data_IF_130357849458
#
_entry.id   IF_130357849458
#
_cell.length_a   1.000
_cell.length_b   1.000
_cell.length_c   1.000
_cell.angle_alpha   90.00
_cell.angle_beta   90.00
_cell.angle_gamma   90.00
#
_symmetry.space_group_name_H-M   'P 1'
#
loop_
_entity.id
_entity.type
_entity.pdbx_description
1 polymer ?
#
# COMPACT_ATOMS: atom_id res chain seq x y z
N UNK A 1 -18.54 -33.17 -22.53
CA UNK A 1 -18.70 -31.84 -22.10
C UNK A 1 -18.44 -31.72 -20.74
N UNK A 2 -18.38 -32.43 -19.77
CA UNK A 2 -17.30 -32.29 -18.54
C UNK A 2 -15.83 -32.72 -18.21
N UNK A 3 -15.78 -33.48 -19.15
CA UNK A 3 -14.19 -33.88 -19.65
C UNK A 3 -13.44 -32.70 -20.23
N UNK A 4 -13.83 -31.81 -21.18
CA UNK A 4 -12.87 -30.35 -21.73
C UNK A 4 -13.24 -30.07 -20.59
N UNK A 5 -13.69 -29.32 -19.87
CA UNK A 5 -13.33 -28.57 -18.94
C UNK A 5 -12.10 -29.10 -17.97
N UNK A 6 -12.57 -29.96 -17.71
CA UNK A 6 -11.39 -30.87 -16.56
C UNK A 6 -10.15 -31.18 -17.34
N UNK A 7 -10.20 -31.18 -18.32
CA UNK A 7 -8.69 -30.79 -18.81
C UNK A 7 -7.90 -29.80 -18.92
N UNK A 8 -8.77 -28.51 -19.45
CA UNK A 8 -8.58 -27.26 -19.20
C UNK A 8 -8.25 -27.00 -18.17
N UNK A 9 -8.71 -27.01 -17.05
CA UNK A 9 -8.22 -27.42 -15.63
C UNK A 9 -7.10 -27.47 -15.16
N UNK A 10 -6.77 -29.04 -15.66
CA UNK A 10 -5.46 -29.76 -15.17
C UNK A 10 -4.60 -28.57 -16.31
N UNK A 11 -4.73 -28.51 -17.40
CA UNK A 11 -4.26 -27.75 -18.27
C UNK A 11 -3.27 -26.01 -17.45
N UNK A 12 -4.52 -25.42 -17.09
CA UNK A 12 -4.12 -24.35 -16.30
C UNK A 12 -3.17 -24.48 -14.47
N UNK A 13 -3.50 -25.67 -13.75
CA UNK A 13 -3.27 -26.26 -12.96
C UNK A 13 -1.72 -26.28 -13.32
N UNK A 14 -1.41 -26.95 -14.19
CA UNK A 14 0.17 -27.36 -14.63
C UNK A 14 0.87 -26.42 -15.08
N UNK A 15 -0.04 -25.73 -15.68
CA UNK A 15 1.09 -23.93 -16.40
C UNK A 15 1.00 -23.38 -15.14
N UNK A 16 0.09 -22.85 -13.65
CA UNK A 16 0.83 -22.82 -12.86
C UNK A 16 2.19 -22.64 -12.05
N UNK A 17 2.32 -24.63 -11.70
CA UNK A 17 3.02 -24.75 -11.64
C UNK A 17 4.36 -25.04 -12.20
N UNK A 18 4.16 -25.10 -13.47
CA UNK A 18 5.27 -24.87 -14.48
C UNK A 18 6.43 -23.13 -14.29
N UNK A 19 5.41 -22.31 -13.99
CA UNK A 19 5.12 -20.63 -14.07
C UNK A 19 6.13 -20.71 -12.96
N UNK A 20 5.87 -21.22 -12.12
CA UNK A 20 6.43 -21.14 -10.53
C UNK A 20 8.31 -22.00 -10.51
N UNK A 21 8.09 -22.89 -11.09
CA UNK A 21 9.83 -23.75 -11.47
C UNK A 21 10.28 -23.23 -12.51
N UNK A 22 10.78 -22.45 -12.91
CA UNK A 22 11.67 -21.83 -14.16
C UNK A 22 10.92 -21.40 -15.27
N UNK A 23 10.04 -20.45 -15.37
CA UNK A 23 8.74 -20.14 -16.50
C UNK A 23 9.28 -20.23 -17.24
N UNK A 24 10.88 -19.39 -17.54
CA UNK A 24 11.98 -18.92 -19.05
C UNK A 24 12.04 -20.16 -19.34
N UNK A 25 12.06 -21.55 -18.94
CA UNK A 25 12.87 -22.53 -19.12
C UNK A 25 14.60 -22.54 -18.98
N UNK A 26 15.27 -22.66 -19.51
CA UNK A 26 16.77 -22.76 -19.53
C UNK A 26 17.00 -20.94 -19.36
N UNK A 27 17.26 -20.78 -17.73
CA UNK A 27 18.57 -19.83 -17.48
C UNK A 27 19.75 -19.75 -18.12
N UNK A 28 20.24 -18.56 -19.02
CA UNK A 28 21.45 -18.88 -19.88
C UNK A 28 22.43 -17.53 -19.29
N UNK A 29 21.89 -16.63 -19.09
CA UNK A 29 22.25 -15.43 -18.92
C UNK A 29 21.96 -14.84 -17.27
N UNK A 30 23.10 -15.02 -16.28
CA UNK A 30 22.45 -14.44 -14.94
C UNK A 30 23.56 -12.97 -14.65
N UNK A 31 23.16 -12.71 -13.46
CA UNK A 31 24.21 -11.53 -12.72
C UNK A 31 23.56 -10.15 -13.73
N UNK A 32 24.32 -9.27 -13.80
CA UNK A 32 23.99 -7.87 -13.83
C UNK A 32 23.33 -7.79 -15.22
N UNK A 33 24.09 -7.97 -16.15
CA UNK A 33 23.64 -8.41 -17.51
C UNK A 33 22.53 -9.46 -18.10
N UNK A 34 22.19 -9.90 -17.27
CA UNK A 34 20.44 -10.12 -17.47
C UNK A 34 19.58 -9.54 -16.41
N UNK A 35 19.41 -9.15 -15.59
CA UNK A 35 19.06 -8.19 -14.50
C UNK A 35 20.08 -7.67 -13.77
N UNK A 36 20.11 -6.09 -13.93
CA UNK A 36 20.50 -5.38 -12.99
C UNK A 36 19.90 -5.02 -11.38
N UNK A 37 17.85 -5.20 -11.37
CA UNK A 37 17.86 -5.56 -10.86
C UNK A 37 17.69 -3.78 -10.06
N UNK A 38 16.65 -3.83 -9.12
CA UNK A 38 16.31 -2.15 -8.87
C UNK A 38 16.56 -2.14 -6.93
N UNK A 39 17.72 -1.61 -6.89
CA UNK A 39 17.27 -1.80 -5.20
C UNK A 39 16.27 -0.65 -4.15
N UNK A 40 15.74 -1.18 -3.10
CA UNK A 40 14.27 -0.81 -2.88
C UNK A 40 13.28 -0.83 -3.42
N UNK A 41 12.63 -1.52 -4.82
CA UNK A 41 11.89 -1.85 -5.42
C UNK A 41 11.04 -3.31 -5.76
N UNK A 42 10.99 -3.77 -4.15
CA UNK A 42 10.22 -4.68 -3.83
C UNK A 42 9.02 -4.70 -3.22
N UNK A 43 8.18 -5.00 -4.03
CA UNK A 43 6.70 -4.51 -2.97
C UNK A 43 6.72 -5.43 -1.81
N UNK A 44 6.89 -6.94 -2.23
CA UNK A 44 6.28 -7.46 -0.78
C UNK A 44 7.50 -7.56 0.07
N UNK A 45 8.57 -7.05 0.62
CA UNK A 45 9.66 -6.67 1.22
C UNK A 45 9.03 -5.37 2.09
N UNK A 46 8.37 -4.19 1.11
CA UNK A 46 8.03 -2.88 1.53
C UNK A 46 6.39 -3.46 2.38
N UNK A 47 6.02 -4.55 2.18
CA UNK A 47 4.37 -4.64 2.56
C UNK A 47 4.89 -5.92 3.69
N UNK A 48 5.75 -6.18 4.25
CA UNK A 48 5.75 -7.12 5.01
C UNK A 48 5.70 -8.26 5.11
N UNK A 49 6.00 -8.99 3.66
CA UNK A 49 5.76 -10.49 3.35
C UNK A 49 4.07 -10.64 3.17
N UNK A 50 3.46 -9.58 2.71
CA UNK A 50 2.31 -9.76 2.46
C UNK A 50 1.13 -9.52 3.75
N UNK A 51 1.86 -9.55 5.06
CA UNK A 51 1.02 -9.09 6.06
C UNK A 51 -0.07 -8.05 6.17
N UNK A 52 -0.17 -7.16 5.30
CA UNK A 52 -1.22 -6.01 4.60
C UNK A 52 -1.20 -6.15 3.49
N UNK A 53 -2.87 -6.09 2.64
CA UNK A 53 -2.78 -5.88 1.41
C UNK A 53 -2.36 -4.35 0.39
N UNK A 54 -1.36 -5.13 -0.89
CA UNK A 54 -1.13 -4.11 -1.17
C UNK A 54 -1.17 -4.08 -2.68
N UNK A 55 -1.31 -2.55 -2.72
CA UNK A 55 -1.62 -2.06 -4.92
C UNK A 55 -1.02 -2.82 -5.94
N UNK A 56 0.28 -3.46 -5.69
CA UNK A 56 0.86 -3.84 -6.64
C UNK A 56 2.82 -2.96 -6.58
N UNK A 57 2.51 -1.70 -6.08
CA UNK A 57 3.57 -1.06 -6.14
C UNK A 57 4.61 -0.82 -5.05
N UNK A 58 6.13 -1.20 -5.24
CA UNK A 58 7.46 -0.57 -4.52
C UNK A 58 6.85 0.71 -3.66
N UNK A 59 7.17 1.01 -2.63
CA UNK A 59 6.96 2.65 -2.14
C UNK A 59 9.19 3.07 -2.35
N UNK A 60 9.47 2.26 -1.76
CA UNK A 60 11.22 2.81 -2.26
C UNK A 60 11.63 2.95 -3.69
N UNK A 61 12.19 3.97 -3.75
CA UNK A 61 12.51 4.58 -5.17
C UNK A 61 12.07 5.23 -5.80
N UNK A 62 10.67 5.56 -5.25
CA UNK A 62 9.54 6.18 -6.01
C UNK A 62 9.95 7.63 -5.25
N UNK A 63 9.42 9.16 -5.98
CA UNK A 63 9.13 9.75 -5.49
C UNK A 63 7.60 10.03 -4.78
N UNK A 64 7.21 11.19 -4.22
CA UNK A 64 5.86 11.38 -3.44
C UNK A 64 4.89 11.41 -4.03
N UNK A 65 4.82 11.80 -6.08
CA UNK A 65 3.84 12.26 -6.62
C UNK A 65 3.51 10.97 -6.87
N UNK A 66 3.92 9.53 -6.53
CA UNK A 66 3.48 8.34 -7.47
C UNK A 66 3.07 7.84 -6.12
N UNK A 67 1.58 7.40 -6.18
CA UNK A 67 0.63 7.35 -5.42
C UNK A 67 0.84 6.01 -5.31
N UNK A 68 1.34 4.81 -5.42
CA UNK A 68 1.58 3.75 -4.93
C UNK A 68 2.68 3.44 -3.64
N UNK A 69 3.33 5.10 -3.52
CA UNK A 69 4.37 5.28 -2.17
C UNK A 69 3.16 6.11 -1.32
N UNK A 70 2.59 7.61 -2.00
CA UNK A 70 2.06 8.83 -1.22
C UNK A 70 0.81 7.82 -0.72
N UNK A 71 -0.20 6.81 -1.56
CA UNK A 71 -1.22 6.42 -0.77
C UNK A 71 -1.23 5.44 0.37
N UNK A 72 -0.17 4.73 -0.15
CA UNK A 72 0.11 3.75 1.31
C UNK A 72 0.56 4.09 2.11
N UNK A 73 1.25 5.66 2.46
CA UNK A 73 1.79 6.20 3.57
C UNK A 73 0.35 6.98 3.84
N UNK A 74 -0.09 7.15 3.49
CA UNK A 74 -1.46 8.35 3.95
C UNK A 74 -2.85 6.96 4.52
N UNK A 75 -2.93 5.86 3.59
CA UNK A 75 -3.87 4.76 4.41
C UNK A 75 -3.33 3.89 5.37
N UNK A 76 -1.66 4.16 6.00
CA UNK A 76 -1.43 3.64 7.23
C UNK A 76 -1.54 4.90 7.96
N UNK A 77 -1.54 6.18 7.79
CA UNK A 77 -1.82 7.48 8.62
C UNK A 77 -3.14 6.97 9.09
N UNK A 78 -4.16 7.15 7.85
CA UNK A 78 -5.69 7.23 8.39
C UNK A 78 -5.91 5.93 9.23
N UNK A 79 -5.39 4.79 8.58
CA UNK A 79 -5.71 3.47 9.45
C UNK A 79 -5.53 3.60 11.28
N UNK A 80 -4.11 4.04 11.38
CA UNK A 80 -3.27 4.15 12.28
C UNK A 80 -4.59 5.01 13.38
N UNK A 81 -5.15 6.07 13.26
CA UNK A 81 -5.75 7.16 13.31
C UNK A 81 -6.97 6.82 14.04
N UNK A 82 -7.67 5.66 12.93
CA UNK A 82 -9.05 5.18 13.47
C UNK A 82 -8.66 4.04 14.23
N UNK A 83 -7.62 3.66 14.51
CA UNK A 83 -7.85 2.46 15.84
C UNK A 83 -7.23 3.46 17.23
N UNK A 84 -6.45 4.12 16.50
CA UNK A 84 -5.96 5.16 18.05
C UNK A 84 -7.31 6.17 18.38
N UNK A 85 -8.25 6.42 18.00
CA UNK A 85 -9.30 7.74 18.07
C UNK A 85 -10.54 6.51 19.40
N UNK A 86 -9.98 4.98 19.39
CA UNK A 86 -11.08 3.71 19.43
C UNK A 86 -12.59 3.76 18.99
N UNK A 87 -12.58 4.27 17.00
CA UNK A 87 -13.29 3.98 16.71
C UNK A 87 -13.29 2.29 16.31
N UNK A 88 -12.36 2.07 15.92
CA UNK A 88 -12.15 0.28 15.90
C UNK A 88 -10.81 0.15 16.23
N UNK A 89 -11.07 -1.50 16.18
CA UNK A 89 -9.89 -2.22 16.77
C UNK A 89 -8.49 -2.66 15.93
N UNK A 90 -9.40 -2.88 14.69
CA UNK A 90 -8.66 -2.95 13.38
C UNK A 90 -9.38 -2.13 12.20
N UNK A 91 -8.15 -1.95 11.58
CA UNK A 91 -8.88 -1.08 10.30
C UNK A 91 -7.75 -1.24 9.13
N UNK A 92 -8.40 -1.46 7.75
CA UNK A 92 -8.07 -1.80 6.63
C UNK A 92 -8.34 -0.62 5.86
N UNK A 93 -8.07 0.26 5.07
CA UNK A 93 -8.06 0.82 3.71
C UNK A 93 -7.33 1.03 2.71
N UNK A 94 -8.35 0.96 1.68
CA UNK A 94 -7.81 1.04 0.21
C UNK A 94 -8.15 2.14 -0.50
N UNK A 95 -6.93 2.86 -1.49
CA UNK A 95 -7.36 4.05 -2.28
C UNK A 95 -7.04 3.52 -3.11
N UNK A 96 -8.16 3.84 -4.76
CA UNK A 96 -8.14 3.49 -6.02
C UNK A 96 -7.98 4.82 -6.72
N UNK A 97 -6.73 4.95 -7.94
CA UNK A 97 -6.62 6.27 -8.45
C UNK A 97 -6.80 6.09 -10.03
N UNK A 98 -7.38 7.10 -10.83
CA UNK A 98 -6.95 6.74 -11.92
C UNK A 98 -6.02 7.66 -13.02
N UNK A 99 -4.86 7.62 -13.53
CA UNK A 99 -4.12 8.26 -14.29
C UNK A 99 -4.80 9.38 -15.12
N UNK A 100 -4.48 11.09 -14.82
CA UNK A 100 -5.14 11.98 -14.98
C UNK A 100 -6.58 12.59 -14.11
N UNK A 101 -7.17 11.74 -13.17
CA UNK A 101 -7.48 12.69 -12.20
C UNK A 101 -7.07 12.21 -10.95
N UNK A 102 -7.22 13.63 -10.42
CA UNK A 102 -6.66 13.91 -8.86
C UNK A 102 -7.36 13.00 -7.71
N UNK A 103 -8.52 13.17 -7.63
CA UNK A 103 -9.55 12.94 -7.03
C UNK A 103 -9.34 10.94 -6.86
N UNK A 104 -9.32 10.67 -5.73
CA UNK A 104 -9.76 9.05 -5.68
C UNK A 104 -10.64 8.42 -6.26
N UNK A 105 -10.98 7.34 -7.45
CA UNK A 105 -11.77 6.65 -7.54
C UNK A 105 -13.20 6.07 -6.58
N UNK A 106 -12.18 5.56 -5.72
CA UNK A 106 -12.87 5.05 -4.58
C UNK A 106 -11.94 4.97 -3.00
N UNK A 107 -12.64 4.87 -2.00
CA UNK A 107 -12.41 4.69 -1.15
C UNK A 107 -13.04 3.32 -0.50
N UNK A 108 -12.09 2.25 0.11
CA UNK A 108 -12.84 1.18 0.78
C UNK A 108 -12.03 1.55 2.18
N UNK A 109 -13.08 1.02 3.00
CA UNK A 109 -12.77 0.87 4.45
C UNK A 109 -13.23 -0.75 5.16
N UNK A 110 -12.28 -1.32 5.52
CA UNK A 110 -12.90 -2.53 6.44
C UNK A 110 -12.63 -2.52 7.58
N UNK A 111 -13.60 -1.90 8.75
CA UNK A 111 -13.46 -2.32 10.43
C UNK A 111 -13.18 -3.83 10.93
N UNK A 112 -13.26 -4.66 10.27
CA UNK A 112 -12.80 -6.41 10.53
C UNK A 112 -14.45 -6.27 12.02
N UNK A 113 -15.16 -6.13 11.59
CA UNK A 113 -16.41 -5.89 12.20
C UNK A 113 -16.22 -5.49 13.73
N UNK A 114 -15.24 -4.61 14.08
CA UNK A 114 -14.75 -3.79 15.50
C UNK A 114 -15.65 -2.77 15.63
N UNK A 115 -15.89 -1.94 14.90
CA UNK A 115 -16.49 -1.10 14.86
C UNK A 115 -17.78 -0.70 15.22
N UNK A 116 -18.48 0.22 16.22
CA UNK A 116 -19.85 0.56 16.02
C UNK A 116 -20.42 1.67 14.97
N UNK A 117 -19.45 2.43 14.10
CA UNK A 117 -19.59 3.28 13.23
C UNK A 117 -19.79 2.21 11.76
N UNK A 118 -20.64 2.82 11.45
CA UNK A 118 -20.58 2.35 9.64
C UNK A 118 -19.71 2.63 8.61
N UNK A 119 -18.90 2.03 8.20
CA UNK A 119 -18.00 2.18 6.89
C UNK A 119 -18.23 3.54 6.51
N UNK A 120 -19.43 3.88 5.90
CA UNK A 120 -20.01 5.03 4.88
C UNK A 120 -19.59 6.28 5.81
N UNK A 121 -20.15 5.86 6.99
CA UNK A 121 -19.79 7.47 8.18
C UNK A 121 -18.17 7.56 8.35
N UNK A 122 -17.60 6.62 8.14
CA UNK A 122 -16.37 6.97 9.03
C UNK A 122 -15.74 7.30 7.59
N UNK A 123 -15.90 6.72 6.26
CA UNK A 123 -15.14 7.57 5.25
C UNK A 123 -15.68 8.82 4.89
N UNK A 124 -17.13 9.24 5.49
CA UNK A 124 -17.22 10.75 5.13
C UNK A 124 -16.57 11.51 6.46
N UNK A 125 -16.15 11.21 7.42
CA UNK A 125 -15.74 11.41 8.14
C UNK A 125 -14.16 11.63 7.85
N UNK A 126 -13.33 10.95 7.47
CA UNK A 126 -11.97 11.11 6.48
C UNK A 126 -12.11 11.83 5.64
N UNK A 127 -12.85 12.44 4.67
CA UNK A 127 -12.80 12.70 3.67
C UNK A 127 -12.86 14.32 4.35
N UNK A 128 -13.86 14.72 4.85
CA UNK A 128 -14.14 15.68 5.48
C UNK A 128 -12.68 16.51 5.90
N UNK A 129 -11.58 15.20 6.46
CA UNK A 129 -10.53 16.12 7.53
C UNK A 129 -9.25 15.90 6.49
N UNK A 130 -9.61 15.25 5.64
CA UNK A 130 -7.92 15.20 4.62
C UNK A 130 -8.62 15.19 3.28
N UNK A 131 -7.65 16.33 2.67
CA UNK A 131 -7.91 16.04 1.15
C UNK A 131 -6.71 14.62 0.42
N UNK A 132 -7.95 14.20 -0.19
CA UNK A 132 -6.82 12.43 -0.65
C UNK A 132 -6.15 12.56 -2.21
N UNK A 133 -5.97 13.90 -2.63
CA UNK A 133 -5.71 14.09 -3.84
C UNK A 133 -3.82 13.66 -3.65
N UNK A 134 -3.30 13.46 -4.80
CA UNK A 134 -1.68 12.97 -4.65
C UNK A 134 -1.03 14.14 -3.91
N UNK A 135 -1.68 15.56 -4.42
CA UNK A 135 -0.66 16.98 -4.05
C UNK A 135 -1.35 17.30 -2.54
N UNK A 136 -2.77 17.02 -2.18
CA UNK A 136 -3.08 16.95 -0.21
C UNK A 136 -2.47 16.02 0.36
N UNK A 137 -2.58 14.61 -0.23
CA UNK A 137 -1.72 13.73 0.48
C UNK A 137 -0.21 13.99 0.71
N UNK A 138 0.62 14.80 0.21
CA UNK A 138 1.95 15.33 0.18
C UNK A 138 2.19 16.20 0.99
N UNK A 139 1.08 17.42 0.89
CA UNK A 139 0.86 18.34 1.40
C UNK A 139 0.69 18.31 2.86
N UNK A 140 -0.40 17.40 3.51
CA UNK A 140 -0.38 16.54 4.62
C UNK A 140 0.52 16.09 5.54
N UNK A 141 1.35 15.51 4.61
CA UNK A 141 2.08 14.26 5.01
C UNK A 141 3.77 14.68 5.15
N UNK A 142 4.07 15.98 4.14
CA UNK A 142 4.98 16.96 4.71
C UNK A 142 6.30 15.79 3.37
N UNK A 143 5.36 15.30 2.65
CA UNK A 143 6.69 14.29 1.84
C UNK A 143 7.30 15.05 0.52
N UNK A 144 7.04 16.59 0.72
CA UNK A 144 8.03 16.77 0.07
C UNK A 144 9.67 17.44 0.59
N UNK A 145 10.02 16.47 1.96
CA UNK A 145 10.87 16.90 2.70
C UNK A 145 12.44 15.85 2.53
N UNK A 146 13.20 15.94 2.45
CA UNK A 146 14.33 14.59 2.34
C UNK A 146 14.50 13.90 3.36
N UNK A 147 13.32 13.30 3.55
CA UNK A 147 12.85 12.21 4.95
C UNK A 147 12.99 10.80 4.31
N UNK A 148 13.60 10.72 3.11
CA UNK A 148 13.39 8.90 2.69
C UNK A 148 14.65 8.15 3.15
N UNK A 149 15.75 8.49 3.45
CA UNK A 149 16.75 7.84 3.67
C UNK A 149 16.77 6.45 4.77
N UNK A 150 15.76 7.28 6.19
CA UNK A 150 15.67 6.14 6.81
C UNK A 150 14.32 5.01 6.72
N UNK A 151 13.03 5.72 5.55
CA UNK A 151 12.77 4.75 5.32
C UNK A 151 13.20 3.43 4.67
N UNK A 152 14.62 3.45 3.72
CA UNK A 152 15.60 2.55 2.96
C UNK A 152 15.83 1.60 3.98
N UNK A 153 15.94 1.71 5.03
CA UNK A 153 16.67 0.55 6.54
C UNK A 153 14.94 0.40 7.14
N UNK A 154 15.08 -0.99 7.64
CA UNK A 154 14.00 -1.60 8.49
C UNK A 154 12.66 -1.59 8.49
N UNK A 155 12.06 -1.05 7.11
CA UNK A 155 10.94 -1.12 6.78
C UNK A 155 10.09 0.71 6.72
N UNK A 156 9.16 0.64 6.03
CA UNK A 156 8.02 2.17 6.21
C UNK A 156 7.46 2.35 7.20
N UNK A 157 7.00 1.21 7.91
CA UNK A 157 5.94 1.34 9.17
C UNK A 157 6.42 1.16 10.23
N UNK A 158 5.57 1.37 11.73
CA UNK A 158 5.62 0.76 12.67
C UNK A 158 6.90 1.32 13.56
N UNK A 159 7.20 2.58 12.78
CA UNK A 159 8.38 3.34 12.93
C UNK A 159 7.82 4.52 14.41
N UNK A 160 8.70 5.43 14.68
CA UNK A 160 7.86 6.74 15.30
C UNK A 160 8.67 7.87 14.28
N UNK A 161 7.25 8.44 14.42
CA UNK A 161 7.33 10.07 13.69
C UNK A 161 8.38 10.55 14.31
N UNK A 162 9.19 11.64 14.01
CA UNK A 162 10.20 12.26 14.19
C UNK A 162 10.55 13.82 14.04
N UNK A 163 10.74 14.77 14.25
CA UNK A 163 11.33 15.95 14.49
C UNK A 163 10.84 17.05 13.14
N UNK A 164 11.80 16.30 12.59
CA UNK A 164 12.33 16.41 10.94
C UNK A 164 11.58 15.90 10.07
N UNK A 165 10.18 15.10 10.43
CA UNK A 165 9.03 14.57 9.13
C UNK A 165 8.98 13.91 9.29
N UNK A 166 10.14 12.95 9.52
CA UNK A 166 10.28 11.71 8.60
C UNK A 166 9.28 10.50 9.94
N UNK A 167 8.84 9.56 9.09
CA UNK A 167 7.69 8.85 9.21
C UNK A 167 6.43 9.27 9.77
N UNK A 168 6.05 10.59 9.37
CA UNK A 168 4.95 11.12 9.68
C UNK A 168 3.85 10.56 9.47
N UNK A 169 3.66 9.88 8.82
CA UNK A 169 2.12 9.27 7.81
C UNK A 169 2.26 8.09 9.52
N UNK A 170 3.12 8.10 10.51
CA UNK A 170 2.92 7.53 12.01
C UNK A 170 2.10 8.38 13.34
N UNK A 171 1.88 9.76 12.80
CA UNK A 171 1.36 10.35 13.53
C UNK A 171 -0.06 10.18 13.68
N UNK A 172 -0.63 10.70 15.21
CA UNK A 172 -1.71 10.26 15.83
C UNK A 172 -2.59 10.87 16.26
N UNK A 173 -2.62 12.13 15.27
CA UNK A 173 -3.05 13.52 15.80
C UNK A 173 -4.48 14.12 14.84
N UNK A 174 -4.97 13.14 14.22
CA UNK A 174 -6.19 13.05 13.23
C UNK A 174 -6.94 12.08 14.27
N UNK A 175 -6.66 11.25 14.95
CA UNK A 175 -7.22 10.58 16.11
C UNK A 175 -8.06 11.39 16.80
N UNK A 176 -7.52 12.85 17.21
CA UNK A 176 -8.90 13.81 18.07
C UNK A 176 -9.87 14.56 17.24
N UNK A 177 -9.51 14.60 15.87
CA UNK A 177 -11.09 14.69 15.10
C UNK A 177 -11.95 13.89 14.38
N UNK A 178 -11.49 12.45 14.45
CA UNK A 178 -12.26 11.13 14.41
C UNK A 178 -13.48 10.89 15.42
#
# INVERSE_FOLDING_TARGET
>A
DNLYIHTENLRHRNMFIRDRINPTGKFVIGGPDGDTGLTGRKIIVDTYGGAAPHGGGAFSGKDPTKVDRSAAYITRYIAKNVVASGIADKCTLQLAYAIGVSDPLSIYVDTHGTSQMSDADLIKKITSNIDLTPRGIRDHLNLHKPIYKKSAAYGHFGREAESDGSFSWENIDLAKKL
#
